data_IF_602048000199
#
_entry.id   IF_602048000199
#
_cell.length_a   1.000
_cell.length_b   1.000
_cell.length_c   1.000
_cell.angle_alpha   90.00
_cell.angle_beta   90.00
_cell.angle_gamma   90.00
#
_symmetry.space_group_name_H-M   'P 1'
#
loop_
_entity.id
_entity.type
_entity.pdbx_description
1 polymer ?
#
# COMPACT_ATOMS: atom_id res chain seq x y z
N UNK A 1 1.23 -1.86 -38.82
CA UNK A 1 -0.16 -2.87 -38.08
C UNK A 1 -0.15 -3.19 -36.45
N UNK A 2 0.51 -3.63 -36.09
CA UNK A 2 0.73 -3.84 -34.68
C UNK A 2 -0.14 -2.82 -33.47
N UNK A 3 0.17 -1.33 -33.74
CA UNK A 3 -0.44 -0.46 -33.15
C UNK A 3 -2.25 -0.74 -33.30
N UNK A 4 -2.59 -1.25 -34.33
CA UNK A 4 -3.97 -0.85 -35.00
C UNK A 4 -4.69 -2.45 -34.03
N UNK A 5 -3.79 -3.19 -34.13
CA UNK A 5 -4.69 -4.18 -32.87
C UNK A 5 -4.24 -4.10 -31.91
N UNK A 6 -2.79 -3.62 -31.22
CA UNK A 6 -3.30 -3.40 -30.10
C UNK A 6 -4.26 -2.52 -29.44
N UNK A 7 -4.97 -1.62 -30.33
CA UNK A 7 -5.59 -0.35 -30.19
C UNK A 7 -7.30 -1.05 -30.04
N UNK A 8 -7.69 -1.93 -30.91
CA UNK A 8 -8.71 -2.87 -31.29
C UNK A 8 -8.75 -3.66 -30.44
N UNK A 9 -8.09 -4.40 -29.96
CA UNK A 9 -7.73 -5.44 -28.51
C UNK A 9 -8.30 -4.56 -27.24
N UNK A 10 -7.75 -3.28 -27.10
CA UNK A 10 -8.05 -2.66 -25.74
C UNK A 10 -9.74 -2.30 -26.32
N UNK A 11 -9.74 -1.59 -27.36
CA UNK A 11 -11.55 -1.22 -27.22
C UNK A 11 -12.37 -2.54 -27.33
N UNK A 12 -11.97 -4.11 -27.66
CA UNK A 12 -12.76 -4.75 -27.42
C UNK A 12 -12.90 -5.52 -26.08
N UNK A 13 -11.35 -5.22 -25.18
CA UNK A 13 -11.52 -5.25 -23.49
C UNK A 13 -12.38 -4.30 -23.03
N UNK A 14 -12.67 -3.23 -23.40
CA UNK A 14 -13.12 -2.00 -22.57
C UNK A 14 -14.98 -2.34 -23.36
N UNK A 15 -14.90 -2.62 -24.58
CA UNK A 15 -16.86 -3.46 -24.69
C UNK A 15 -17.08 -4.52 -23.38
N UNK A 16 -16.45 -5.60 -23.17
CA UNK A 16 -16.73 -6.46 -22.17
C UNK A 16 -16.61 -5.53 -20.94
N UNK A 17 -16.06 -5.03 -20.52
CA UNK A 17 -15.78 -4.26 -18.97
C UNK A 17 -16.95 -3.49 -18.89
N UNK A 18 -17.50 -2.88 -19.95
CA UNK A 18 -18.64 -2.18 -19.58
C UNK A 18 -19.94 -2.60 -19.85
N UNK A 19 -19.99 -3.61 -20.71
CA UNK A 19 -20.82 -4.49 -21.01
C UNK A 19 -22.04 -5.16 -19.58
N UNK A 20 -23.75 -4.66 -19.79
CA UNK A 20 -24.38 -5.36 -18.65
C UNK A 20 -23.95 -6.45 -17.79
N UNK A 21 -23.65 -7.44 -18.87
CA UNK A 21 -23.17 -9.17 -18.41
C UNK A 21 -21.65 -8.70 -17.68
N UNK A 22 -22.01 -8.55 -16.28
CA UNK A 22 -21.14 -8.43 -15.46
C UNK A 22 -20.13 -9.69 -15.29
N UNK A 23 -20.79 -10.81 -16.00
CA UNK A 23 -20.08 -12.34 -15.33
C UNK A 23 -19.15 -12.35 -16.83
N UNK A 24 -19.23 -11.73 -18.06
CA UNK A 24 -18.04 -11.99 -19.18
C UNK A 24 -16.84 -11.62 -18.86
N UNK A 25 -16.94 -10.36 -17.83
CA UNK A 25 -15.63 -9.15 -17.85
C UNK A 25 -15.12 -10.43 -16.39
N UNK A 26 -16.15 -10.74 -15.46
CA UNK A 26 -15.22 -11.17 -14.55
C UNK A 26 -14.57 -12.81 -14.91
N UNK A 27 -15.21 -13.02 -15.84
CA UNK A 27 -14.23 -14.36 -16.64
C UNK A 27 -13.21 -14.06 -17.56
N UNK A 28 -13.48 -12.99 -17.89
CA UNK A 28 -12.05 -12.21 -18.63
C UNK A 28 -11.27 -11.74 -17.60
N UNK A 29 -11.46 -11.31 -16.42
CA UNK A 29 -10.16 -11.14 -15.70
C UNK A 29 -9.82 -12.40 -14.38
N UNK A 30 -10.64 -12.76 -14.90
CA UNK A 30 -10.10 -14.31 -14.09
C UNK A 30 -9.00 -15.13 -14.86
N UNK A 31 -9.04 -15.17 -15.95
CA UNK A 31 -8.55 -16.07 -16.98
C UNK A 31 -6.91 -14.81 -17.30
N UNK A 32 -7.44 -13.58 -17.96
CA UNK A 32 -6.22 -12.66 -18.41
C UNK A 32 -5.84 -11.22 -17.57
N UNK A 33 -6.58 -11.17 -16.55
CA UNK A 33 -5.97 -9.85 -15.68
C UNK A 33 -4.65 -9.77 -15.39
N UNK A 34 -4.15 -11.32 -15.21
CA UNK A 34 -2.41 -10.95 -14.92
C UNK A 34 -1.95 -9.97 -15.36
N UNK A 35 -2.34 -10.40 -17.33
CA UNK A 35 -1.64 -10.01 -18.69
C UNK A 35 -2.16 -8.65 -18.34
N UNK A 36 -2.99 -7.62 -18.33
CA UNK A 36 -3.30 -6.28 -17.72
C UNK A 36 -2.36 -5.74 -16.93
N UNK A 37 -1.96 -6.52 -15.57
CA UNK A 37 -1.45 -6.44 -14.74
C UNK A 37 0.42 -5.89 -14.95
N UNK A 38 0.69 -6.65 -16.25
CA UNK A 38 2.33 -7.25 -16.73
C UNK A 38 2.25 -5.80 -18.02
N UNK A 39 1.59 -5.80 -18.55
CA UNK A 39 1.10 -4.48 -19.15
C UNK A 39 1.26 -2.59 -18.49
N UNK A 40 0.96 -3.09 -17.28
CA UNK A 40 1.37 -2.07 -16.33
C UNK A 40 2.87 -1.80 -16.58
N UNK A 41 3.52 -3.15 -16.72
CA UNK A 41 5.00 -2.37 -16.07
C UNK A 41 5.80 -2.92 -17.78
N UNK A 42 5.48 -3.33 -18.68
CA UNK A 42 6.02 -3.38 -20.03
C UNK A 42 5.58 -2.28 -21.17
N UNK A 43 4.07 -1.77 -20.66
CA UNK A 43 3.63 -1.04 -21.97
C UNK A 43 2.94 0.54 -21.62
N UNK A 44 4.10 1.05 -20.86
CA UNK A 44 3.97 2.57 -20.61
C UNK A 44 2.81 3.48 -21.87
N UNK A 45 3.03 3.12 -22.82
CA UNK A 45 2.74 3.73 -23.61
C UNK A 45 0.87 3.38 -23.94
N UNK A 46 0.53 2.63 -23.16
CA UNK A 46 -0.87 1.98 -22.99
C UNK A 46 -1.52 2.39 -21.54
N UNK A 47 -0.76 2.84 -20.64
CA UNK A 47 -1.58 2.98 -19.44
C UNK A 47 -2.51 3.22 -19.28
N UNK A 48 -3.14 4.75 -20.01
CA UNK A 48 -4.36 5.31 -19.99
C UNK A 48 -5.40 4.26 -20.08
N UNK A 49 -5.19 3.42 -21.24
CA UNK A 49 -6.25 2.38 -21.53
C UNK A 49 -5.96 1.08 -20.56
N UNK A 50 -4.92 1.11 -19.85
CA UNK A 50 -4.78 -0.39 -19.01
C UNK A 50 -5.17 -0.23 -18.22
N UNK A 51 -4.99 0.61 -16.94
CA UNK A 51 -5.12 0.96 -15.92
C UNK A 51 -7.19 1.25 -15.62
N UNK A 52 -8.24 1.63 -16.22
CA UNK A 52 -9.48 0.99 -16.14
C UNK A 52 -9.86 -0.22 -16.20
N UNK A 53 -9.03 -0.60 -16.69
CA UNK A 53 -9.57 -2.57 -16.85
C UNK A 53 -9.01 -3.15 -15.58
N UNK A 54 -8.02 -2.58 -14.63
CA UNK A 54 -7.99 -3.31 -13.46
C UNK A 54 -8.98 -3.56 -12.39
N UNK A 55 -8.82 -4.35 -11.70
CA UNK A 55 -9.71 -4.91 -10.57
C UNK A 55 -9.23 -5.04 -9.05
N UNK A 56 -9.59 -5.10 -8.32
CA UNK A 56 -8.79 -4.84 -6.93
C UNK A 56 -9.58 -5.26 -6.05
N UNK A 57 -9.88 -5.48 -4.90
CA UNK A 57 -9.94 -5.60 -3.62
C UNK A 57 -9.85 -4.60 -2.98
N UNK A 58 -10.57 -4.24 -1.87
CA UNK A 58 -10.24 -2.66 -0.91
C UNK A 58 -10.76 -2.91 0.12
N UNK A 59 -10.71 -1.85 1.28
CA UNK A 59 -11.18 -1.15 1.97
C UNK A 59 -12.94 -1.94 2.16
N UNK A 60 -13.36 -1.02 1.47
CA UNK A 60 -14.62 -0.80 1.24
C UNK A 60 -15.36 -2.11 0.02
N UNK A 61 -14.98 -2.72 -0.42
CA UNK A 61 -14.95 -3.67 -1.42
C UNK A 61 -14.44 -5.06 -1.10
N UNK A 62 -14.49 -5.95 -0.09
CA UNK A 62 -13.90 -6.97 0.54
C UNK A 62 -14.69 -8.31 -0.10
N UNK A 63 -15.67 -8.47 -0.66
CA UNK A 63 -16.32 -9.54 -1.31
C UNK A 63 -15.91 -9.73 -2.81
N UNK A 64 -16.30 -8.17 -3.15
CA UNK A 64 -16.06 -8.57 -5.04
C UNK A 64 -14.92 -7.42 -5.37
N UNK A 65 -14.53 -7.36 -6.26
CA UNK A 65 -13.25 -6.73 -7.13
C UNK A 65 -13.80 -5.12 -7.93
N UNK A 66 -13.66 -4.56 -7.60
CA UNK A 66 -13.42 -2.91 -7.55
C UNK A 66 -12.56 -2.39 -8.75
N UNK A 67 -13.64 -1.18 -9.47
CA UNK A 67 -12.95 -0.31 -10.75
C UNK A 67 -11.86 0.77 -10.08
N UNK A 68 -11.28 1.49 -10.14
CA UNK A 68 -10.26 2.34 -9.85
C UNK A 68 -11.02 3.48 -10.38
N UNK A 69 -12.00 3.98 -11.17
CA UNK A 69 -13.54 4.69 -11.57
C UNK A 69 -14.06 5.01 -10.09
N UNK A 70 -14.42 3.66 -9.38
CA UNK A 70 -15.44 3.70 -8.23
C UNK A 70 -14.39 3.94 -7.11
N UNK A 71 -12.92 3.59 -6.68
CA UNK A 71 -12.31 4.36 -5.96
C UNK A 71 -12.24 5.45 -5.97
N UNK A 72 -12.09 6.11 -6.98
CA UNK A 72 -12.15 7.36 -7.31
C UNK A 72 -13.22 8.48 -7.00
N UNK A 73 -14.57 7.97 -6.89
CA UNK A 73 -15.87 8.31 -7.05
C UNK A 73 -16.00 8.08 -5.76
N UNK A 74 -15.59 7.53 -5.00
CA UNK A 74 -15.68 7.26 -3.50
C UNK A 74 -14.88 8.20 -2.39
N UNK A 75 -13.74 8.66 -3.33
CA UNK A 75 -12.96 9.14 -2.61
C UNK A 75 -13.35 10.41 -2.17
N UNK A 76 -13.15 10.94 -1.02
CA UNK A 76 -13.53 12.51 0.06
C UNK A 76 -12.60 13.52 -1.44
N UNK A 77 -13.47 15.09 -1.11
CA UNK A 77 -12.96 16.34 -1.91
C UNK A 77 -11.54 16.04 -1.52
N UNK A 78 -11.22 15.97 -0.31
CA UNK A 78 -9.66 16.66 0.40
C UNK A 78 -8.81 15.08 -0.12
N UNK A 79 -9.12 14.20 0.06
CA UNK A 79 -8.23 12.68 -0.58
C UNK A 79 -7.52 13.70 -1.83
N UNK A 80 -6.28 13.09 -1.87
CA UNK A 80 -5.29 13.60 -2.66
C UNK A 80 -4.50 12.55 -3.59
N UNK A 81 -4.91 11.03 -3.22
CA UNK A 81 -4.10 10.26 -3.26
C UNK A 81 -5.04 8.67 -3.26
N UNK A 82 -4.90 7.45 -4.05
CA UNK A 82 -4.64 6.72 -4.08
C UNK A 82 -3.81 5.54 -3.53
N UNK A 83 -4.36 5.11 -2.08
CA UNK A 83 -3.47 4.26 -1.08
C UNK A 83 -4.33 2.98 -1.37
N UNK A 84 -2.73 2.31 -1.36
CA UNK A 84 -3.04 0.84 -1.31
C UNK A 84 -2.16 -0.11 -0.32
N UNK A 85 -2.49 -1.07 0.13
CA UNK A 85 -1.68 -1.95 0.74
C UNK A 85 -0.77 -3.13 0.14
N UNK A 86 0.26 -3.70 -0.59
CA UNK A 86 0.58 -4.77 -0.73
C UNK A 86 0.93 -5.57 0.18
N UNK A 87 0.19 -7.02 0.11
CA UNK A 87 0.36 -8.18 1.31
C UNK A 87 -0.09 -9.73 0.20
N UNK A 88 0.50 -10.56 0.81
CA UNK A 88 0.29 -12.00 0.56
C UNK A 88 -0.77 -12.78 0.34
N UNK A 89 -2.46 -12.03 0.93
CA UNK A 89 -3.56 -12.79 0.97
C UNK A 89 -4.36 -11.20 1.32
N UNK A 90 -5.74 -11.46 1.09
CA UNK A 90 -6.54 -11.06 1.22
C UNK A 90 -6.79 -10.42 2.95
N UNK A 91 -7.16 -11.66 3.23
CA UNK A 91 -6.66 -11.96 5.12
C UNK A 91 -5.84 -11.21 5.36
N UNK A 92 -4.90 -11.48 5.06
CA UNK A 92 -3.62 -10.41 5.51
C UNK A 92 -3.53 -8.79 5.54
N UNK A 93 -4.52 -8.58 4.20
CA UNK A 93 -4.67 -7.16 4.36
C UNK A 93 -5.57 -6.35 5.32
N UNK A 94 -7.18 -7.56 5.19
CA UNK A 94 -7.84 -6.92 5.89
C UNK A 94 -7.76 -6.64 7.70
N UNK A 95 -6.67 -7.71 8.34
CA UNK A 95 -5.91 -7.50 9.55
C UNK A 95 -4.86 -6.81 9.75
N UNK A 96 -4.45 -6.07 8.59
CA UNK A 96 -3.15 -5.05 8.48
C UNK A 96 -3.37 -4.18 9.46
N UNK A 97 -2.26 -3.71 10.10
CA UNK A 97 -2.71 -2.46 11.78
C UNK A 97 -2.53 -1.29 10.79
N UNK A 98 -1.78 -1.50 9.23
CA UNK A 98 -1.58 -0.51 8.40
C UNK A 98 -2.68 0.41 8.20
N UNK A 99 -3.99 0.02 8.38
CA UNK A 99 -5.58 0.46 8.24
C UNK A 99 -6.14 1.10 9.10
N UNK A 100 -5.51 0.92 10.22
CA UNK A 100 -6.53 1.44 11.55
C UNK A 100 -7.21 2.62 11.40
N UNK A 101 -5.99 3.66 11.44
CA UNK A 101 -6.51 5.14 11.06
C UNK A 101 -7.36 5.67 9.70
N UNK A 102 -6.79 4.82 8.69
CA UNK A 102 -7.31 4.92 7.48
C UNK A 102 -8.89 4.59 7.59
N UNK A 103 -9.08 3.67 7.61
CA UNK A 103 -10.43 3.06 8.01
C UNK A 103 -11.46 3.85 8.37
N UNK A 104 -10.66 4.12 10.26
CA UNK A 104 -11.70 5.17 10.85
C UNK A 104 -11.93 6.50 10.68
N UNK A 105 -11.29 7.18 9.44
CA UNK A 105 -11.66 7.59 8.60
C UNK A 105 -11.95 8.09 7.29
N UNK A 106 -12.12 6.75 7.28
CA UNK A 106 -13.65 6.31 5.74
C UNK A 106 -12.89 6.39 4.72
N UNK A 107 -11.51 6.35 4.99
CA UNK A 107 -10.37 6.54 3.39
C UNK A 107 -10.28 5.57 2.91
N UNK A 108 -10.34 4.63 1.69
CA UNK A 108 -10.84 3.81 1.19
C UNK A 108 -9.06 3.15 0.40
N UNK A 109 -8.89 1.77 1.06
CA UNK A 109 -7.44 2.13 0.28
C UNK A 109 -7.68 0.76 -0.56
N UNK A 110 -6.91 0.14 -1.42
CA UNK A 110 -6.45 -0.94 -2.46
C UNK A 110 -5.83 -2.10 -1.81
N UNK A 111 -6.02 -3.30 -1.91
CA UNK A 111 -5.17 -4.35 -1.68
C UNK A 111 -4.83 -5.18 -2.78
N UNK A 112 -3.55 -5.09 -2.66
CA UNK A 112 -2.57 -5.64 -3.99
C UNK A 112 -2.35 -6.84 -2.91
N UNK A 113 -2.53 -7.83 -3.63
CA UNK A 113 -2.57 -9.28 -3.34
C UNK A 113 -1.80 -10.39 -3.98
N UNK A 114 -1.84 -9.68 -5.17
CA UNK A 114 -0.90 -10.97 -6.33
C UNK A 114 0.40 -10.62 -6.47
N UNK A 115 1.11 -11.18 -6.95
CA UNK A 115 2.50 -10.83 -6.99
C UNK A 115 2.93 -10.04 -7.60
N UNK A 116 2.02 -9.69 -8.23
CA UNK A 116 2.71 -8.38 -9.80
C UNK A 116 2.04 -7.11 -9.28
N UNK A 117 0.97 -7.35 -8.83
CA UNK A 117 0.66 -5.86 -8.74
C UNK A 117 1.32 -4.64 -7.59
N UNK A 118 1.84 -5.02 -7.03
CA UNK A 118 2.99 -3.75 -6.62
C UNK A 118 3.87 -3.26 -7.44
N UNK A 119 4.65 -3.99 -8.31
CA UNK A 119 5.39 -3.66 -9.27
C UNK A 119 4.50 -3.05 -10.20
N UNK A 120 3.34 -3.40 -11.01
CA UNK A 120 2.59 -2.80 -11.27
C UNK A 120 1.94 -1.50 -11.00
N UNK A 121 1.28 -0.95 -10.25
CA UNK A 121 1.27 0.05 -9.25
C UNK A 121 2.15 0.68 -9.30
N UNK A 122 3.35 0.44 -8.78
CA UNK A 122 4.44 1.44 -9.36
C UNK A 122 4.78 2.42 -9.92
N UNK A 123 4.77 1.49 -11.75
CA UNK A 123 4.82 1.69 -12.58
C UNK A 123 3.67 2.63 -13.74
N UNK A 124 2.38 2.54 -13.02
CA UNK A 124 1.38 3.56 -13.07
C UNK A 124 1.59 4.79 -12.99
N UNK A 125 2.14 5.30 -11.81
CA UNK A 125 2.47 6.62 -11.42
C UNK A 125 0.97 7.18 -11.00
N UNK A 126 0.26 7.47 -11.62
CA UNK A 126 -1.37 8.11 -11.35
C UNK A 126 -2.26 7.95 -11.71
N UNK A 127 -3.51 7.80 -11.59
CA UNK A 127 -4.65 7.26 -12.46
C UNK A 127 -5.56 9.00 -11.99
N UNK A 128 -6.14 9.61 -13.37
CA UNK A 128 -6.62 10.72 -12.74
C UNK A 128 -6.60 11.96 -12.13
N UNK A 129 -5.12 12.02 -12.15
CA UNK A 129 -4.13 13.12 -11.39
C UNK A 129 -3.76 12.85 -9.65
N UNK A 130 -4.35 11.59 -9.67
CA UNK A 130 -3.95 11.15 -8.04
C UNK A 130 -2.64 10.11 -8.52
N UNK A 131 -2.25 10.68 -7.17
CA UNK A 131 -0.68 9.48 -7.31
C UNK A 131 -1.22 8.05 -6.09
N UNK A 132 -0.40 7.16 -6.72
CA UNK A 132 -1.27 5.88 -5.84
C UNK A 132 0.01 5.84 -4.56
N UNK A 133 0.24 5.79 -3.51
CA UNK A 133 0.73 5.97 -1.65
C UNK A 133 0.61 4.52 -1.62
N UNK A 134 2.06 4.12 -1.23
CA UNK A 134 1.97 2.33 -0.01
C UNK A 134 1.72 2.95 1.06
N UNK A 135 0.56 2.49 1.84
CA UNK A 135 0.30 2.53 3.71
C UNK A 135 1.24 2.22 4.17
N UNK A 136 2.31 1.13 4.05
CA UNK A 136 3.06 0.25 4.78
C UNK A 136 4.27 0.85 4.74
N UNK A 137 4.19 2.45 4.24
CA UNK A 137 5.68 3.14 3.94
C UNK A 137 6.13 4.23 4.83
N UNK A 138 6.95 4.95 4.89
CA UNK A 138 7.56 6.14 5.58
C UNK A 138 6.54 7.85 4.66
N UNK A 139 6.46 8.30 5.18
CA UNK A 139 5.60 10.05 5.12
C UNK A 139 4.16 9.59 4.28
N UNK A 140 3.56 8.64 4.85
CA UNK A 140 1.97 8.74 4.79
C UNK A 140 1.58 9.87 5.71
N UNK A 141 1.06 10.67 4.77
CA UNK A 141 0.11 11.80 5.73
C UNK A 141 -1.08 11.87 5.15
N UNK A 142 -1.90 11.78 6.41
CA UNK A 142 -3.55 11.66 6.09
C UNK A 142 -4.03 12.98 7.00
N UNK A 143 -3.62 14.10 6.33
CA UNK A 143 -4.37 15.74 5.98
C UNK A 143 -4.50 16.43 7.13
N UNK A 144 -4.98 15.15 8.53
CA UNK A 144 -5.48 16.15 9.62
C UNK A 144 -4.58 15.92 11.01
N UNK A 145 -3.24 16.25 10.72
CA UNK A 145 -1.90 16.19 11.83
C UNK A 145 -2.02 17.60 12.41
N UNK A 146 -2.30 17.85 13.79
CA UNK A 146 -2.32 18.73 14.72
C UNK A 146 -0.38 19.20 14.92
N UNK A 147 -0.08 19.66 14.43
CA UNK A 147 1.77 20.07 14.67
C UNK A 147 1.92 20.20 15.79
N UNK A 148 0.91 21.34 16.56
CA UNK A 148 1.29 21.31 18.02
C UNK A 148 1.35 20.17 19.04
N UNK A 149 0.19 19.29 19.02
CA UNK A 149 -0.02 18.13 19.48
C UNK A 149 1.25 16.88 19.61
N UNK A 150 1.35 16.98 17.61
CA UNK A 150 1.99 15.31 17.33
C UNK A 150 3.92 16.24 18.29
N UNK A 151 4.32 17.69 18.30
CA UNK A 151 5.57 17.85 18.91
C UNK A 151 5.08 18.17 20.51
N UNK A 152 4.61 17.86 20.91
CA UNK A 152 4.38 17.61 22.31
C UNK A 152 4.45 16.25 22.97
N UNK A 153 3.41 15.61 21.95
CA UNK A 153 3.91 13.82 22.14
C UNK A 153 4.99 13.34 21.87
N UNK A 154 5.39 13.92 21.00
CA UNK A 154 7.12 13.77 20.39
C UNK A 154 8.15 13.90 21.67
N UNK A 155 8.02 15.26 22.70
CA UNK A 155 8.90 15.63 23.38
C UNK A 155 8.71 14.43 24.65
N UNK A 156 7.64 14.00 25.01
CA UNK A 156 6.71 13.32 26.24
C UNK A 156 7.22 12.11 25.91
N UNK A 157 7.23 11.35 24.51
CA UNK A 157 7.85 10.29 24.54
C UNK A 157 9.22 10.21 24.21
N UNK A 158 10.03 11.17 24.35
CA UNK A 158 11.48 11.25 23.15
C UNK A 158 12.66 9.83 24.12
N UNK A 159 12.37 10.01 25.41
CA UNK A 159 13.05 8.80 26.58
C UNK A 159 12.63 7.40 26.11
N UNK A 160 11.51 7.27 26.33
CA UNK A 160 10.80 6.13 24.99
C UNK A 160 11.51 5.61 23.95
N UNK A 161 11.43 6.57 23.17
CA UNK A 161 11.86 6.15 21.68
C UNK A 161 13.84 5.86 21.33
N UNK A 162 14.44 6.49 22.62
CA UNK A 162 15.88 6.39 22.72
C UNK A 162 16.37 5.29 23.31
N UNK A 163 15.22 4.61 24.19
CA UNK A 163 15.93 3.07 24.61
C UNK A 163 15.25 2.26 24.10
N UNK A 164 14.12 2.08 23.21
CA UNK A 164 13.37 1.37 22.38
C UNK A 164 14.46 1.69 20.94
N UNK A 165 15.02 2.19 20.57
CA UNK A 165 16.45 2.31 19.62
C UNK A 165 18.02 1.86 20.12
N UNK A 166 17.99 2.06 20.85
CA UNK A 166 19.06 1.35 21.76
C UNK A 166 18.96 -0.31 22.33
N UNK A 167 17.62 -0.72 22.59
CA UNK A 167 17.75 -2.31 22.63
C UNK A 167 17.64 -2.96 21.76
N UNK A 168 16.44 -2.44 20.52
CA UNK A 168 16.78 -2.69 18.61
C UNK A 168 18.01 -2.36 17.67
N UNK A 169 19.02 -1.93 18.69
CA UNK A 169 20.39 -1.42 17.73
C UNK A 169 19.68 -1.45 15.98
N UNK A 170 20.52 -2.11 15.46
CA UNK A 170 20.82 -1.90 13.90
C UNK A 170 19.26 -2.94 13.19
N UNK A 171 18.24 -3.48 14.25
CA UNK A 171 17.35 -4.26 13.61
C UNK A 171 16.21 -3.11 12.75
N UNK A 172 16.08 -1.79 13.39
CA UNK A 172 15.74 -0.80 12.99
C UNK A 172 16.57 0.11 12.58
N UNK A 173 16.39 1.32 11.71
CA UNK A 173 17.05 2.49 11.33
C UNK A 173 16.63 3.78 12.27
N UNK A 174 14.89 3.75 12.66
CA UNK A 174 14.62 4.66 13.55
C UNK A 174 13.42 4.34 14.36
N UNK A 175 12.96 5.16 15.38
CA UNK A 175 11.57 4.96 15.95
C UNK A 175 10.42 6.08 16.09
N UNK A 176 9.76 6.09 15.72
CA UNK A 176 8.73 7.45 15.55
C UNK A 176 7.32 7.28 15.76
N UNK A 177 6.56 8.27 16.22
CA UNK A 177 4.76 7.57 16.25
C UNK A 177 4.43 7.62 15.17
N UNK A 178 3.24 6.70 15.17
CA UNK A 178 2.59 6.34 14.18
C UNK A 178 1.35 7.21 13.82
N UNK A 179 1.45 7.72 12.95
CA UNK A 179 0.32 8.66 12.08
C UNK A 179 -1.40 7.25 11.73
N UNK A 180 -0.68 6.05 11.63
CA UNK A 180 -1.21 4.73 10.89
C UNK A 180 -2.58 4.04 11.96
N UNK A 181 -1.61 4.59 13.23
CA UNK A 181 -1.88 3.08 14.35
C UNK A 181 -3.14 3.51 14.90
N UNK A 182 -3.89 3.41 15.34
CA UNK A 182 -5.39 3.66 16.67
C UNK A 182 -5.48 2.49 17.85
N UNK A 183 -5.41 1.12 17.61
CA UNK A 183 -5.46 0.01 18.27
C UNK A 183 -4.22 -1.22 18.38
N UNK A 184 -3.86 -0.68 17.78
CA UNK A 184 -2.32 -1.87 17.67
C UNK A 184 -1.40 -0.46 18.46
N UNK A 185 -0.13 -1.53 19.31
CA UNK A 185 1.20 -0.68 20.15
C UNK A 185 2.18 -0.19 18.87
N UNK A 186 2.13 -1.00 18.17
CA UNK A 186 3.77 -0.56 16.93
C UNK A 186 3.25 -1.48 15.85
N UNK A 187 3.83 -1.23 14.84
CA UNK A 187 4.01 -1.61 13.58
C UNK A 187 5.52 -1.20 12.73
N UNK A 188 5.98 -2.24 12.01
CA UNK A 188 7.24 -2.19 11.64
C UNK A 188 6.42 -1.36 9.85
N UNK A 189 7.54 -0.41 9.69
CA UNK A 189 7.18 0.15 8.27
C UNK A 189 8.22 -0.05 7.16
N UNK A 190 8.38 0.11 6.31
CA UNK A 190 9.44 0.58 5.20
C UNK A 190 9.67 2.02 4.80
N UNK A 191 11.33 1.92 4.73
CA UNK A 191 11.86 3.43 4.54
C UNK A 191 10.81 4.09 3.38
N UNK A 192 11.11 5.43 2.89
CA UNK A 192 10.23 5.98 1.63
C UNK A 192 11.31 5.51 0.54
N UNK A 193 12.17 5.45 0.33
CA UNK A 193 13.08 4.99 -1.40
C UNK A 193 13.36 3.39 -1.09
N UNK A 194 13.00 2.40 -0.38
CA UNK A 194 13.22 1.08 -0.05
C UNK A 194 12.40 0.65 -0.69
N UNK A 195 12.63 -1.22 -1.14
CA UNK A 195 12.06 -1.95 -1.68
C UNK A 195 11.00 -2.63 0.20
N UNK A 196 9.76 -2.85 -0.40
CA UNK A 196 7.95 -2.98 0.53
C UNK A 196 8.46 -4.53 0.88
N UNK A 197 7.97 -4.31 2.43
CA UNK A 197 8.23 -5.67 3.03
C UNK A 197 7.60 -6.93 2.10
N UNK A 198 6.24 -6.45 1.30
CA UNK A 198 5.99 -7.30 0.28
C UNK A 198 7.11 -8.20 -0.53
N UNK A 199 7.49 -6.73 -1.22
CA UNK A 199 8.75 -7.11 -2.40
C UNK A 199 10.26 -7.91 -1.61
N UNK A 200 10.37 -7.55 -0.45
CA UNK A 200 11.23 -8.18 0.14
C UNK A 200 10.94 -10.02 0.14
N UNK A 201 9.68 -10.18 0.72
CA UNK A 201 9.11 -11.20 0.75
C UNK A 201 9.43 -12.11 -0.54
N UNK A 202 8.80 -11.55 -1.91
CA UNK A 202 8.63 -11.78 -2.89
C UNK A 202 10.44 -12.58 -3.86
N UNK A 203 10.76 -11.27 -3.29
CA UNK A 203 12.36 -11.70 -3.75
C UNK A 203 13.02 -12.53 -2.85
N UNK A 204 13.21 -12.57 -1.66
CA UNK A 204 13.34 -14.27 -0.87
C UNK A 204 12.85 -14.94 -1.25
N UNK A 205 11.84 -15.40 -1.87
CA UNK A 205 11.06 -16.38 -1.88
C UNK A 205 11.48 -16.77 -3.41
N UNK A 206 12.44 -15.72 -4.50
CA UNK A 206 12.93 -16.29 -6.16
C UNK A 206 14.16 -16.14 -5.74
N UNK A 207 14.99 -15.61 -5.10
CA UNK A 207 16.49 -15.74 -4.77
C UNK A 207 16.49 -16.89 -4.35
N UNK A 208 16.75 -18.38 -5.00
CA UNK A 208 17.64 -19.27 -4.13
C UNK A 208 18.94 -18.90 -4.23
N UNK A 209 19.06 -18.82 -3.05
CA UNK A 209 21.22 -18.31 -3.06
C UNK A 209 21.85 -17.26 -2.55
N UNK A 210 20.90 -16.36 -3.84
CA UNK A 210 21.88 -14.90 -4.03
C UNK A 210 21.53 -14.08 -2.99
N UNK A 211 21.97 -13.63 -1.43
CA UNK A 211 21.38 -12.96 -0.54
C UNK A 211 21.89 -11.83 -0.21
N UNK A 212 23.34 -11.65 -1.46
CA UNK A 212 23.96 -9.62 -1.21
C UNK A 212 23.40 -9.30 -1.77
N UNK A 213 22.33 -9.28 -2.75
CA UNK A 213 21.54 -8.64 -3.45
C UNK A 213 20.29 -8.03 -2.84
N UNK A 214 20.27 -8.75 -2.05
CA UNK A 214 18.62 -8.28 -0.96
C UNK A 214 19.38 -7.18 0.12
N UNK A 215 20.30 -7.11 0.69
CA UNK A 215 20.84 -6.08 1.40
C UNK A 215 20.76 -5.05 1.20
N UNK A 216 20.92 -4.35 0.29
CA UNK A 216 21.26 -3.11 -0.55
C UNK A 216 19.41 -2.75 -1.02
N UNK A 217 18.78 -3.79 -1.09
CA UNK A 217 16.99 -3.15 -1.40
C UNK A 217 16.53 -3.78 0.15
N UNK A 218 17.64 -4.24 1.45
CA UNK A 218 16.50 -4.29 2.47
C UNK A 218 16.07 -3.03 3.32
N UNK A 219 16.29 -1.93 2.86
CA UNK A 219 16.22 -0.03 3.34
C UNK A 219 15.52 -0.25 5.13
N UNK A 220 16.26 0.60 5.68
CA UNK A 220 15.87 0.57 7.32
C UNK A 220 14.60 0.21 7.68
N UNK A 221 14.62 -0.44 8.06
CA UNK A 221 12.75 -0.89 9.20
C UNK A 221 12.86 0.24 9.66
N UNK A 222 11.56 0.98 9.71
CA UNK A 222 10.97 2.00 10.75
C UNK A 222 9.63 1.48 11.74
N UNK A 223 10.26 1.39 12.96
CA UNK A 223 8.86 0.97 14.28
C UNK A 223 8.57 2.16 14.51
N UNK A 224 7.08 2.63 13.74
CA UNK A 224 6.45 3.26 14.50
C UNK A 224 5.22 2.67 15.74
N UNK A 225 5.27 3.60 17.09
CA UNK A 225 4.81 3.00 17.93
C UNK A 225 3.52 3.88 18.12
N UNK A 226 2.23 3.63 18.70
CA UNK A 226 1.16 4.20 18.87
C UNK A 226 0.77 4.59 20.49
N UNK A 227 0.88 6.01 20.87
CA UNK A 227 1.31 6.64 22.16
C UNK A 227 -0.39 6.54 22.97
N UNK A 228 -0.71 6.08 22.10
CA UNK A 228 -2.38 6.03 22.85
C UNK A 228 -2.63 4.97 23.51
N UNK A 229 -1.91 4.09 22.61
CA UNK A 229 -2.36 2.03 22.94
C UNK A 229 -1.67 2.32 24.85
N UNK A 230 -2.31 1.28 25.75
CA UNK A 230 -1.97 1.53 27.03
C UNK A 230 -0.29 0.46 27.44
N UNK A 231 0.36 -0.54 26.43
CA UNK A 231 1.18 -1.49 26.95
C UNK A 231 2.44 0.05 26.75
N UNK A 232 1.96 1.27 25.34
CA UNK A 232 2.98 2.32 25.10
C UNK A 232 2.80 3.47 25.93
N UNK A 233 2.30 3.63 26.50
CA UNK A 233 1.97 4.48 27.88
C UNK A 233 2.57 3.96 29.22
N UNK A 234 2.39 2.67 29.28
CA UNK A 234 3.07 1.66 30.53
C UNK A 234 4.23 1.86 30.74
N UNK A 235 4.89 1.30 29.56
CA UNK A 235 6.61 1.37 28.64
C UNK A 235 7.09 3.12 29.46
N UNK A 236 6.60 4.23 28.66
CA UNK A 236 6.56 5.55 29.11
C UNK A 236 7.09 5.93 30.36
N UNK A 237 6.00 5.31 31.34
CA UNK A 237 6.34 5.49 32.69
C UNK A 237 7.51 4.91 33.25
N UNK A 238 7.61 3.43 33.19
CA UNK A 238 9.11 2.86 33.46
C UNK A 238 9.99 2.79 32.54
N UNK A 239 11.26 4.36 32.12
CA UNK A 239 11.89 3.83 31.39
C UNK A 239 12.81 3.24 32.30
N UNK A 240 13.18 1.73 31.65
CA UNK A 240 14.69 1.32 32.40
C UNK A 240 15.76 1.79 32.13
#
# INVERSE_FOLDING_TARGET
MRKRLVKKTFDMIQEISESENKKDYKKFWENFGRFLKLGCIEDSGNHKRITPLLRFYTSKSEEELTILDTYVENMSENEKAIYYLATDSLKSAKTAPFLEKLVQKDIEVLYLIEPVDEVAIQNLQTYKEKKFVDISKEDLELGDEDEVKERETKQEYNLLYDWVKQQLGDKVAKVQISKRLSSSPCVLISGKFGGSANMERLMKAKALGDTASLEFMRGGRILEINPDHPIIKDLNVRPC
#
